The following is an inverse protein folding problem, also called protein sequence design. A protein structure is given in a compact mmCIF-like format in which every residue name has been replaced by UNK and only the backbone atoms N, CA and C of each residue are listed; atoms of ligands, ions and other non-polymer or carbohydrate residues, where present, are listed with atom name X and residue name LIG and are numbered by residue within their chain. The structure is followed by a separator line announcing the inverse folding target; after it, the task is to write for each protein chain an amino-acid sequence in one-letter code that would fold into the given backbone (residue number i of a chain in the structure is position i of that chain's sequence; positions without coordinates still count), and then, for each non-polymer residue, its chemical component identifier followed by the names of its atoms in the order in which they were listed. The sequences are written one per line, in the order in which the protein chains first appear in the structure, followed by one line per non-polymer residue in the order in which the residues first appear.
data_IF_749400806993
#
_entry.id   IF_749400806993
#
_cell.length_a   1.000
_cell.length_b   1.000
_cell.length_c   1.000
_cell.angle_alpha   90.00
_cell.angle_beta   90.00
_cell.angle_gamma   90.00
#
_symmetry.space_group_name_H-M   'P 1'
#
loop_
_entity.id
_entity.type
_entity.pdbx_description
1 polymer ?
#
# COMPACT_ATOMS: atom_id res chain seq x y z
N UNK A 1 -19.29 10.80 -1.92
CA UNK A 1 -18.38 11.90 -1.51
C UNK A 1 -16.83 11.78 -2.73
N UNK A 2 -16.11 10.70 -3.40
CA UNK A 2 -15.48 10.85 -4.61
C UNK A 2 -16.11 11.85 -5.37
N UNK A 3 -17.01 11.07 -6.14
CA UNK A 3 -17.75 11.65 -7.34
C UNK A 3 -17.72 13.24 -7.45
N UNK A 4 -17.65 13.98 -6.09
CA UNK A 4 -17.96 15.35 -6.56
C UNK A 4 -16.25 16.05 -6.37
N UNK A 5 -15.41 14.97 -6.47
CA UNK A 5 -14.07 15.58 -6.20
C UNK A 5 -13.45 15.69 -7.66
N UNK A 6 -12.57 16.84 -8.17
CA UNK A 6 -11.85 16.61 -8.76
C UNK A 6 -10.18 15.88 -8.79
N UNK A 7 -10.22 14.78 -9.64
CA UNK A 7 -9.20 13.78 -9.17
C UNK A 7 -8.28 13.20 -10.37
N UNK A 8 -8.39 14.10 -11.25
CA UNK A 8 -7.31 13.70 -12.49
C UNK A 8 -6.13 13.87 -12.26
N UNK A 9 -5.34 12.93 -12.53
CA UNK A 9 -3.68 12.93 -12.44
C UNK A 9 -3.00 13.24 -10.86
N UNK A 10 -4.12 12.86 -10.24
CA UNK A 10 -3.76 13.03 -8.40
C UNK A 10 -3.66 11.54 -8.09
N UNK A 11 -3.01 11.57 -6.93
CA UNK A 11 -2.51 10.55 -5.84
C UNK A 11 -3.58 10.50 -4.85
N UNK A 12 -4.86 9.30 -4.78
CA UNK A 12 -5.18 9.21 -4.02
C UNK A 12 -5.17 8.38 -2.92
N UNK A 13 -4.89 9.17 -1.38
CA UNK A 13 -4.31 7.68 -0.07
C UNK A 13 -5.68 7.78 0.57
N UNK A 14 -6.05 6.45 0.67
CA UNK A 14 -7.05 5.73 1.68
C UNK A 14 -6.47 4.95 2.83
N UNK A 15 -7.08 4.94 4.01
CA UNK A 15 -6.61 3.80 4.83
C UNK A 15 -7.19 2.97 4.71
N UNK A 16 -6.72 1.47 5.66
CA UNK A 16 -7.38 0.48 5.40
C UNK A 16 -8.88 -0.08 5.11
N UNK A 17 -9.87 0.68 6.06
CA UNK A 17 -11.04 0.87 6.17
C UNK A 17 -11.86 1.08 4.76
N UNK A 18 -10.96 2.20 3.80
CA UNK A 18 -11.50 2.80 3.40
C UNK A 18 -10.69 1.74 1.59
N UNK A 19 -10.15 0.68 1.76
CA UNK A 19 -9.49 -0.27 0.67
C UNK A 19 -10.78 -1.20 0.64
N UNK A 20 -11.28 -0.74 -0.55
CA UNK A 20 -12.89 -1.48 -0.80
C UNK A 20 -12.17 -1.25 -2.60
N UNK A 21 -12.58 -2.45 -3.66
CA UNK A 21 -12.78 -2.70 -4.56
C UNK A 21 -13.41 -1.55 -5.41
N UNK A 22 -15.00 -1.39 -4.88
CA UNK A 22 -15.32 -0.16 -6.08
C UNK A 22 -14.75 1.09 -5.41
N UNK A 23 -14.46 1.42 -4.58
CA UNK A 23 -13.69 3.18 -4.19
C UNK A 23 -12.12 2.93 -5.21
N UNK A 24 -11.80 1.69 -5.56
CA UNK A 24 -10.24 1.88 -6.41
C UNK A 24 -10.73 1.75 -7.92
N UNK A 25 -11.96 0.89 -7.98
CA UNK A 25 -12.51 1.43 -9.47
C UNK A 25 -13.12 2.62 -10.43
N UNK A 26 -13.24 3.44 -9.04
CA UNK A 26 -14.14 4.82 -9.11
C UNK A 26 -12.44 5.91 -9.63
N UNK A 27 -11.70 5.34 -8.77
CA UNK A 27 -10.87 6.39 -8.78
C UNK A 27 -9.51 6.66 -10.01
N UNK A 28 -9.56 5.41 -10.45
CA UNK A 28 -9.20 4.48 -11.91
C UNK A 28 -10.07 5.25 -12.87
N UNK A 29 -11.54 5.06 -12.65
CA UNK A 29 -12.38 5.53 -13.86
C UNK A 29 -11.90 7.48 -13.89
N UNK A 30 -11.62 7.61 -12.76
CA UNK A 30 -11.76 9.30 -12.37
C UNK A 30 -10.13 9.72 -13.40
N UNK A 31 -9.68 8.67 -13.88
CA UNK A 31 -7.66 8.55 -14.23
C UNK A 31 -6.73 9.59 -13.11
N UNK A 32 -7.26 9.11 -12.13
CA UNK A 32 -6.09 9.04 -10.62
C UNK A 32 -5.68 8.09 -10.20
N UNK A 33 -4.25 7.94 -9.82
CA UNK A 33 -3.50 7.07 -9.02
C UNK A 33 -4.11 6.80 -7.43
N UNK A 34 -4.22 5.86 -7.23
CA UNK A 34 -4.06 5.56 -5.64
C UNK A 34 -2.98 4.55 -4.71
N UNK A 35 -2.97 4.83 -3.34
CA UNK A 35 -2.26 3.82 -2.68
C UNK A 35 -3.10 3.74 -1.32
N UNK A 36 -3.50 2.56 -1.12
CA UNK A 36 -4.83 1.83 -0.44
C UNK A 36 -4.25 1.22 0.23
N UNK A 37 -4.32 1.19 1.89
CA UNK A 37 -3.73 0.13 2.95
C UNK A 37 -4.30 -0.95 3.02
N UNK A 38 -3.72 -1.55 2.70
CA UNK A 38 -4.51 -3.17 3.45
C UNK A 38 -4.25 -4.50 4.68
N UNK A 39 -4.98 -4.70 5.20
CA UNK A 39 -4.85 -4.83 6.34
C UNK A 39 -5.86 -6.68 6.23
N UNK A 40 -6.25 -7.32 7.45
CA UNK A 40 -6.61 -8.48 7.75
C UNK A 40 -8.02 -8.12 7.33
N UNK A 41 -9.02 -6.97 7.13
CA UNK A 41 -10.06 -6.65 6.20
C UNK A 41 -10.54 -7.03 4.55
N UNK A 42 -9.51 -7.40 4.49
CA UNK A 42 -9.45 -7.46 2.56
C UNK A 42 -8.62 -8.74 2.99
N UNK A 43 -9.44 -10.12 3.80
CA UNK A 43 -8.79 -11.62 3.70
C UNK A 43 -7.81 -12.22 2.80
N UNK A 44 -8.27 -12.13 1.50
CA UNK A 44 -7.71 -12.70 0.78
C UNK A 44 -6.42 -11.94 -0.50
N UNK A 45 -6.93 -10.70 -0.28
CA UNK A 45 -5.85 -9.75 -0.60
C UNK A 45 -4.56 -9.88 0.29
N UNK A 46 -4.79 -9.44 1.55
CA UNK A 46 -4.08 -9.31 2.82
C UNK A 46 -2.98 -10.63 2.52
N UNK A 47 -3.63 -11.93 2.15
CA UNK A 47 -3.66 -13.23 2.39
C UNK A 47 -1.79 -13.06 1.48
N UNK A 48 -2.53 -13.12 0.01
CA UNK A 48 -1.56 -13.30 -1.40
C UNK A 48 -0.55 -12.02 -0.82
N UNK A 49 -0.52 -10.80 -0.72
CA UNK A 49 0.54 -10.22 -0.13
C UNK A 49 1.50 -10.56 0.68
N UNK A 50 1.11 -11.29 1.89
CA UNK A 50 1.94 -11.98 2.97
C UNK A 50 2.76 -13.48 2.15
N UNK A 51 2.09 -13.92 1.27
CA UNK A 51 2.90 -15.25 0.60
C UNK A 51 3.80 -14.31 -0.48
N UNK A 52 3.40 -13.40 -0.94
CA UNK A 52 3.98 -13.33 -2.35
C UNK A 52 5.18 -12.07 -1.89
N UNK A 53 5.29 -11.40 -1.07
CA UNK A 53 6.22 -10.27 0.26
C UNK A 53 6.42 -10.58 1.47
N UNK A 54 7.07 -12.38 2.00
CA UNK A 54 7.00 -12.34 3.29
C UNK A 54 8.12 -11.42 3.72
N UNK A 55 8.30 -10.92 4.91
CA UNK A 55 8.84 -10.04 5.91
C UNK A 55 10.33 -10.51 5.71
N UNK A 56 11.06 -11.73 5.66
CA UNK A 56 12.52 -12.06 5.47
C UNK A 56 12.90 -11.16 3.69
N UNK A 57 12.20 -11.14 3.00
CA UNK A 57 12.80 -10.67 1.79
C UNK A 57 12.92 -9.56 1.75
N UNK A 58 12.20 -8.35 2.47
CA UNK A 58 12.72 -7.38 3.26
C UNK A 58 13.59 -7.16 3.85
N UNK A 59 14.55 -7.97 4.79
CA UNK A 59 15.39 -7.77 5.59
C UNK A 59 16.86 -8.09 4.76
N UNK A 60 16.34 -8.28 3.44
CA UNK A 60 17.69 -8.47 2.61
C UNK A 60 17.69 -7.69 0.95
N UNK A 61 16.48 -6.78 1.26
CA UNK A 61 16.64 -6.14 -0.01
C UNK A 61 17.76 -5.12 -0.33
N UNK A 62 18.22 -5.69 -1.88
CA UNK A 62 19.12 -5.14 -2.38
C UNK A 62 19.19 -3.98 -3.25
N UNK A 63 17.68 -3.12 -3.56
CA UNK A 63 17.10 -1.89 -4.16
C UNK A 63 16.81 -1.01 -3.26
N UNK A 64 16.48 0.12 -3.68
CA UNK A 64 16.14 0.96 -3.16
C UNK A 64 15.07 1.12 -1.51
N UNK A 65 15.98 1.15 -0.83
CA UNK A 65 15.02 0.93 1.07
C UNK A 65 15.57 2.05 2.05
N UNK A 66 14.43 2.66 2.74
CA UNK A 66 14.30 3.52 4.12
C UNK A 66 13.70 3.67 4.76
N UNK A 67 14.78 3.07 5.89
CA UNK A 67 13.72 2.62 7.94
C UNK A 67 13.68 3.52 8.20
N UNK A 68 12.76 3.91 8.91
CA UNK A 68 12.93 4.98 10.05
C UNK A 68 12.15 4.08 11.07
N UNK A 69 13.00 4.63 12.51
CA UNK A 69 12.53 4.28 13.87
C UNK A 69 11.70 5.25 14.58
N UNK A 70 10.63 5.73 14.94
CA UNK A 70 10.30 6.60 16.03
C UNK A 70 9.53 5.75 17.59
N UNK A 71 10.29 6.49 18.10
CA UNK A 71 8.97 6.41 19.99
C UNK A 71 7.99 7.21 19.96
N UNK A 72 6.84 6.75 20.19
CA UNK A 72 5.75 8.05 20.46
C UNK A 72 4.65 7.38 21.15
N UNK A 73 4.01 8.00 22.27
CA UNK A 73 2.96 7.36 22.82
C UNK A 73 3.62 6.25 23.50
N UNK A 74 4.44 5.67 23.74
CA UNK A 74 5.05 4.41 24.52
C UNK A 74 5.08 3.01 23.69
N UNK A 75 4.68 3.34 22.26
CA UNK A 75 4.99 2.47 21.10
C UNK A 75 6.35 2.49 20.13
N UNK A 76 7.32 1.78 19.76
CA UNK A 76 8.66 1.45 19.55
C UNK A 76 8.04 1.30 17.84
N UNK A 77 7.92 2.19 16.92
CA UNK A 77 7.24 1.83 15.64
C UNK A 77 8.68 1.54 14.54
N UNK A 78 8.78 0.99 13.78
CA UNK A 78 9.87 0.73 12.60
C UNK A 78 8.79 0.66 11.54
N UNK A 79 9.35 1.79 10.30
CA UNK A 79 8.38 1.74 9.03
C UNK A 79 9.95 1.67 8.33
N UNK A 80 9.56 0.34 7.32
CA UNK A 80 10.26 0.18 6.02
C UNK A 80 9.73 0.62 4.60
N UNK A 81 10.29 0.99 4.11
CA UNK A 81 9.69 1.80 2.63
C UNK A 81 10.82 1.07 1.66
N UNK A 82 10.12 -0.07 0.90
CA UNK A 82 11.09 -0.49 -0.68
C UNK A 82 10.21 0.05 -1.64
N UNK A 83 11.21 0.49 -2.94
CA UNK A 83 10.81 0.59 -3.88
C UNK A 83 11.28 -0.03 -5.13
N UNK A 84 10.34 -1.07 -5.43
CA UNK A 84 10.79 -2.29 -6.53
C UNK A 84 9.76 -1.93 -7.68
N UNK A 85 10.38 -2.74 -8.83
CA UNK A 85 10.20 -2.82 -10.24
C UNK A 85 9.02 -4.03 -9.84
N UNK A 86 7.88 -3.88 -10.59
CA UNK A 86 6.79 -5.14 -10.38
C UNK A 86 7.24 -5.61 -11.33
N UNK A 87 7.90 -6.58 -11.13
CA UNK A 87 8.65 -7.89 -12.19
C UNK A 87 7.49 -8.67 -12.02
N UNK A 88 7.67 -9.74 -13.02
CA UNK A 88 6.94 -11.28 -12.73
C UNK A 88 7.57 -11.80 -12.28
N UNK A 89 8.54 -11.61 -11.72
CA UNK A 89 9.43 -12.72 -10.39
C UNK A 89 8.72 -12.47 -9.32
N UNK A 90 7.99 -11.12 -8.97
CA UNK A 90 7.55 -10.51 -7.98
C UNK A 90 6.00 -10.70 -7.83
N UNK A 91 5.42 -11.38 -8.82
CA UNK A 91 3.96 -11.71 -9.24
C UNK A 91 3.73 -13.08 -9.38
#
# INVERSE_FOLDING_TARGET
MLNLLYLKKNLITIDAMGCQKDIASKIKDKKADYLLAVKGNQGKLHHAFEEKFPVNVFSNYKGDSFSTQEISHGRKETRLHIVSNVTPELL
#
